data_IF_450325210157
#
_entry.id   IF_450325210157
#
_cell.length_a   1.000
_cell.length_b   1.000
_cell.length_c   1.000
_cell.angle_alpha   90.00
_cell.angle_beta   90.00
_cell.angle_gamma   90.00
#
_symmetry.space_group_name_H-M   'P 1'
#
loop_
_entity.id
_entity.type
_entity.pdbx_description
1 polymer ?
#
# COMPACT_ATOMS: atom_id res chain seq x y z
N UNK A 1 15.01 3.28 -0.69
CA UNK A 1 13.50 4.05 -0.29
C UNK A 1 13.30 3.89 -1.83
N UNK A 2 11.44 3.17 -1.61
CA UNK A 2 10.86 3.41 -3.16
C UNK A 2 10.06 4.68 -3.06
N UNK A 3 10.04 4.77 -4.55
CA UNK A 3 9.09 6.31 -5.57
C UNK A 3 8.30 5.57 -6.32
N UNK A 4 7.06 6.46 -6.43
CA UNK A 4 6.53 6.59 -7.04
C UNK A 4 6.45 7.14 -9.18
N UNK A 5 6.31 8.76 -8.18
CA UNK A 5 6.22 9.59 -9.30
C UNK A 5 7.17 9.26 -10.48
N UNK A 6 7.55 9.37 -11.97
CA UNK A 6 8.15 8.62 -12.70
C UNK A 6 8.64 7.53 -12.49
N UNK A 7 8.71 6.45 -11.88
CA UNK A 7 9.31 5.05 -11.66
C UNK A 7 8.51 4.30 -12.76
N UNK A 8 8.49 4.46 -14.14
CA UNK A 8 8.07 3.76 -15.46
C UNK A 8 8.69 2.65 -15.23
N UNK A 9 9.75 2.22 -15.18
CA UNK A 9 10.46 1.10 -14.86
C UNK A 9 10.05 0.15 -14.01
N UNK A 10 9.44 0.52 -12.72
CA UNK A 10 8.56 -0.63 -11.75
C UNK A 10 7.11 -0.67 -12.35
N UNK A 11 6.68 -1.91 -13.06
CA UNK A 11 5.44 -2.14 -13.31
C UNK A 11 4.14 -1.87 -12.04
N UNK A 12 4.42 -1.88 -10.92
CA UNK A 12 3.84 -1.53 -10.04
C UNK A 12 3.21 -0.27 -9.45
N UNK A 13 4.10 0.76 -9.81
CA UNK A 13 4.07 1.82 -9.43
C UNK A 13 3.30 2.68 -10.50
N UNK A 14 2.60 3.05 -9.73
CA UNK A 14 1.50 4.14 -10.55
C UNK A 14 1.82 5.70 -10.74
N UNK A 15 2.62 5.62 -11.36
CA UNK A 15 3.65 6.86 -11.73
C UNK A 15 3.47 7.88 -12.50
N UNK A 16 1.61 8.30 -13.25
CA UNK A 16 1.45 9.24 -13.71
C UNK A 16 0.14 9.54 -13.07
N UNK A 17 -0.28 9.80 -11.83
CA UNK A 17 -1.23 9.71 -11.45
C UNK A 17 -1.04 11.48 -11.20
N UNK A 18 -1.73 12.58 -11.01
CA UNK A 18 -2.22 13.56 -10.75
C UNK A 18 -1.11 14.08 -9.35
N UNK A 19 -0.25 15.54 -9.46
CA UNK A 19 0.48 15.37 -8.87
C UNK A 19 -0.23 15.51 -7.07
N UNK A 20 -1.44 16.26 -7.29
CA UNK A 20 -1.94 16.10 -5.50
C UNK A 20 -1.49 14.67 -5.22
N UNK A 21 -2.26 14.34 -6.16
CA UNK A 21 -2.29 12.41 -4.99
C UNK A 21 -0.99 11.83 -4.56
N UNK A 22 0.40 12.48 -4.84
CA UNK A 22 1.44 12.30 -4.43
C UNK A 22 2.02 12.89 -3.41
N UNK A 23 1.18 14.24 -3.51
CA UNK A 23 2.15 15.77 -2.22
C UNK A 23 1.09 15.43 -1.00
N UNK A 24 -0.58 14.40 -1.45
CA UNK A 24 -0.91 14.58 0.05
C UNK A 24 -0.65 13.26 1.08
N UNK A 25 -0.90 13.86 2.05
CA UNK A 25 -0.53 13.06 3.14
C UNK A 25 -2.03 12.59 3.59
N UNK A 26 -2.25 11.18 3.12
CA UNK A 26 -3.37 10.43 3.88
C UNK A 26 -3.11 9.75 4.87
N UNK A 27 -4.16 10.27 5.72
CA UNK A 27 -4.85 9.93 6.40
C UNK A 27 -5.27 8.01 6.38
N UNK A 28 -5.96 8.00 5.86
CA UNK A 28 -6.95 6.99 5.01
C UNK A 28 -6.70 6.67 3.94
N UNK A 29 -6.51 5.32 3.27
CA UNK A 29 -6.27 5.09 2.28
C UNK A 29 -7.35 3.80 1.74
N UNK A 30 -7.96 3.57 1.10
CA UNK A 30 -9.01 2.57 0.37
C UNK A 30 -9.49 1.88 -0.04
N UNK A 31 -8.36 0.94 -0.63
CA UNK A 31 -8.47 -0.14 -1.73
C UNK A 31 -9.81 -0.70 -2.43
N UNK A 32 -10.54 -0.61 -2.94
CA UNK A 32 -11.56 -1.32 -3.41
C UNK A 32 -11.41 -1.22 -5.39
N UNK A 33 -12.06 -2.36 -5.53
CA UNK A 33 -12.43 -2.43 -7.03
C UNK A 33 -13.74 -1.70 -7.86
N UNK A 34 -13.31 -1.60 -9.46
CA UNK A 34 -14.77 -1.31 -10.01
C UNK A 34 -15.44 -2.49 -10.15
N UNK A 35 -16.72 -2.12 -10.52
CA UNK A 35 -17.53 -3.56 -9.94
C UNK A 35 -17.14 -4.30 -11.51
N UNK A 36 -17.48 -5.95 -11.21
CA UNK A 36 -16.94 -7.17 -11.82
C UNK A 36 -16.19 -7.88 -11.30
N UNK A 37 -16.58 -9.25 -11.28
CA UNK A 37 -15.56 -10.27 -10.60
C UNK A 37 -15.48 -11.39 -12.04
N UNK A 38 -14.24 -11.36 -12.39
CA UNK A 38 -13.80 -12.49 -13.32
C UNK A 38 -12.26 -12.51 -13.03
N UNK A 39 -12.00 -13.84 -13.57
CA UNK A 39 -10.25 -14.50 -13.19
C UNK A 39 -9.56 -14.00 -14.23
N UNK A 40 -10.07 -12.98 -15.22
CA UNK A 40 -8.94 -12.12 -15.96
C UNK A 40 -8.84 -10.82 -15.37
N UNK A 41 -9.78 -10.31 -14.58
CA UNK A 41 -10.15 -8.77 -14.16
C UNK A 41 -8.84 -8.62 -13.89
N UNK A 42 -8.43 -7.07 -14.01
CA UNK A 42 -7.39 -6.67 -13.48
C UNK A 42 -7.42 -6.44 -12.40
N UNK A 43 -6.37 -6.63 -11.38
CA UNK A 43 -6.27 -6.92 -10.57
C UNK A 43 -5.90 -5.77 -9.26
N UNK A 44 -5.51 -5.89 -7.85
CA UNK A 44 -4.93 -4.76 -7.21
C UNK A 44 -3.74 -3.82 -6.87
N UNK A 45 -2.85 -5.20 -7.24
CA UNK A 45 -1.37 -5.11 -7.02
C UNK A 45 -0.29 -3.71 -7.43
N UNK A 46 -0.90 -3.09 -8.07
CA UNK A 46 0.07 -1.67 -8.35
C UNK A 46 -0.85 -0.79 -7.20
N UNK A 47 -2.28 -0.96 -6.82
CA UNK A 47 -2.92 0.10 -6.09
C UNK A 47 -2.10 -0.44 -4.89
N UNK A 48 -2.24 -1.56 -4.67
CA UNK A 48 -1.48 -2.37 -3.09
C UNK A 48 0.21 -1.62 -2.64
N UNK A 49 0.71 -1.41 -4.03
CA UNK A 49 1.85 -1.55 -3.40
C UNK A 49 2.36 0.19 -3.62
N UNK A 50 1.17 0.92 -4.13
CA UNK A 50 1.62 2.61 -4.30
C UNK A 50 0.95 2.99 -3.07
N UNK A 51 0.12 2.12 -2.53
CA UNK A 51 -0.66 3.03 -1.05
C UNK A 51 0.42 2.75 -0.24
N UNK A 52 1.30 1.39 -0.05
CA UNK A 52 2.57 1.10 0.90
C UNK A 52 3.41 2.05 0.32
N UNK A 53 3.66 2.04 -0.51
CA UNK A 53 4.80 3.46 -0.64
C UNK A 53 4.23 4.63 -0.39
N UNK A 54 3.12 5.11 -0.51
CA UNK A 54 2.57 6.49 -0.07
C UNK A 54 2.84 6.61 1.34
N UNK A 55 2.11 5.59 1.83
CA UNK A 55 2.14 5.37 3.26
C UNK A 55 3.47 5.61 4.51
N UNK A 56 4.28 4.95 3.43
CA UNK A 56 5.89 5.00 4.33
C UNK A 56 6.18 6.44 3.83
N UNK A 57 6.21 6.67 3.19
CA UNK A 57 6.93 8.26 2.42
C UNK A 57 6.07 9.49 3.14
N UNK A 58 4.80 9.29 3.67
CA UNK A 58 4.54 10.30 4.93
C UNK A 58 5.54 10.96 5.70
N UNK A 59 5.35 12.40 5.55
CA UNK A 59 6.49 13.05 6.25
C UNK A 59 6.05 13.50 7.71
N UNK A 60 4.56 13.88 7.73
CA UNK A 60 4.19 14.09 9.34
C UNK A 60 4.46 12.21 10.27
N UNK A 61 4.22 13.35 11.35
CA UNK A 61 4.08 11.75 12.27
C UNK A 61 2.29 11.17 11.94
N UNK A 62 2.01 9.79 12.80
CA UNK A 62 1.22 9.35 13.00
C UNK A 62 1.08 8.01 11.99
N UNK A 63 0.01 7.26 11.79
CA UNK A 63 -0.08 6.41 10.62
C UNK A 63 -0.97 6.74 9.71
N UNK A 64 -0.80 5.64 8.40
CA UNK A 64 -1.84 5.82 7.05
C UNK A 64 -2.52 4.41 7.20
N UNK A 65 -4.13 4.51 7.66
CA UNK A 65 -4.98 3.59 8.08
C UNK A 65 -5.00 3.09 6.62
N UNK A 66 -4.63 1.68 5.86
CA UNK A 66 -5.04 1.20 4.65
C UNK A 66 -6.03 0.30 4.81
N UNK A 67 -7.26 0.45 4.02
CA UNK A 67 -8.74 -0.65 4.14
C UNK A 67 -8.14 -1.21 2.52
N UNK A 68 -8.40 -2.95 2.72
CA UNK A 68 -8.35 -3.51 1.42
C UNK A 68 -9.33 -4.00 1.42
N UNK A 69 -10.27 -4.41 0.40
CA UNK A 69 -11.53 -4.96 0.28
C UNK A 69 -10.90 -6.47 -0.78
N UNK A 70 -11.93 -7.14 -0.78
CA UNK A 70 -11.63 -8.80 -1.70
C UNK A 70 -10.38 -9.41 -1.49
N UNK A 71 -10.10 -9.55 -0.11
CA UNK A 71 -8.40 -10.38 0.40
C UNK A 71 -9.22 -11.99 0.46
N UNK A 72 -10.13 -12.03 -0.32
CA UNK A 72 -10.39 -13.55 -0.64
C UNK A 72 -10.00 -13.84 -1.48
N UNK A 73 -9.55 -13.21 -2.77
CA UNK A 73 -8.53 -13.21 -3.83
C UNK A 73 -7.04 -13.57 -3.51
N UNK A 74 -6.45 -14.53 -3.85
CA UNK A 74 -5.06 -15.06 -3.54
C UNK A 74 -4.09 -13.84 -3.90
N UNK A 75 -4.49 -13.29 -5.16
CA UNK A 75 -3.07 -12.04 -5.63
C UNK A 75 -3.63 -10.81 -4.55
N UNK A 76 -4.57 -10.60 -4.26
CA UNK A 76 -4.77 -9.14 -3.32
C UNK A 76 -4.18 -9.86 -1.90
N UNK A 77 -4.47 -11.09 -1.63
CA UNK A 77 -4.11 -11.90 -0.37
C UNK A 77 -2.79 -11.28 0.12
N UNK A 78 -1.99 -12.20 -1.02
CA UNK A 78 -0.45 -12.39 -1.40
C UNK A 78 0.29 -10.67 -1.77
N UNK A 79 -0.47 -9.87 -2.20
CA UNK A 79 0.25 -8.36 -2.22
C UNK A 79 -0.17 -7.73 -0.84
N UNK A 80 -0.95 -7.63 -0.16
CA UNK A 80 -0.84 -7.07 0.81
C UNK A 80 0.07 -7.45 1.83
N UNK A 81 0.06 -8.80 2.19
CA UNK A 81 1.42 -9.73 3.38
C UNK A 81 2.52 -9.04 2.75
N UNK A 82 2.77 -9.43 1.28
CA UNK A 82 3.89 -8.86 0.62
C UNK A 82 4.43 -6.96 1.08
N UNK A 83 3.66 -6.24 0.99
CA UNK A 83 3.50 -4.85 1.22
C UNK A 83 3.08 -4.24 1.65
N UNK A 84 1.76 -4.74 2.81
CA UNK A 84 1.09 -3.47 3.89
C UNK A 84 1.67 -4.18 5.06
N UNK A 85 2.29 -5.71 5.06
CA UNK A 85 2.78 -5.87 6.03
C UNK A 85 2.05 -7.10 7.07
N UNK A 86 1.99 -8.55 7.26
CA UNK A 86 1.16 -8.66 8.67
C UNK A 86 1.63 -7.83 10.17
N UNK A 87 2.24 -7.81 10.18
CA UNK A 87 2.89 -6.53 11.56
C UNK A 87 2.61 -5.34 11.81
N UNK A 88 1.68 -5.06 10.70
CA UNK A 88 0.73 -4.05 10.53
C UNK A 88 -0.29 -4.15 10.71
N UNK A 89 -0.90 -5.53 10.29
CA UNK A 89 -2.35 -5.79 10.40
C UNK A 89 -3.16 -5.38 11.86
N UNK A 90 -4.01 -4.62 11.54
CA UNK A 90 -5.22 -4.63 12.90
C UNK A 90 -6.60 -5.17 13.16
N UNK A 91 -6.61 -5.45 12.13
CA UNK A 91 -8.02 -6.45 12.02
C UNK A 91 -9.13 -7.03 10.65
N UNK A 92 -9.60 -7.75 10.46
CA UNK A 92 -10.31 -7.95 9.31
C UNK A 92 -11.72 -8.26 9.47
N UNK A 93 -12.44 -7.79 8.34
CA UNK A 93 -14.05 -8.33 9.07
C UNK A 93 -14.75 -8.06 7.44
N UNK A 94 -14.97 -9.84 7.19
CA UNK A 94 -15.14 -10.52 5.92
C UNK A 94 -14.42 -10.14 5.61
N UNK A 95 -14.31 -9.59 3.99
CA UNK A 95 -13.22 -9.62 2.86
C UNK A 95 -12.38 -8.23 3.32
N UNK A 96 -12.87 -7.32 4.07
CA UNK A 96 -12.08 -6.44 4.27
C UNK A 96 -11.15 -6.73 5.36
N UNK A 97 -9.95 -6.06 4.96
CA UNK A 97 -8.42 -6.09 5.66
C UNK A 97 -8.69 -4.59 6.45
N UNK A 98 -7.62 -4.02 7.73
CA UNK A 98 -6.97 -3.12 8.18
C UNK A 98 -5.77 -3.43 8.38
N UNK A 99 -5.06 -2.15 8.03
CA UNK A 99 -3.41 -2.03 8.61
C UNK A 99 -3.66 -0.69 8.98
N UNK A 100 -2.16 -0.57 9.58
CA UNK A 100 -1.89 0.54 10.03
C UNK A 100 -0.67 0.98 9.58
N UNK A 101 -0.01 1.87 8.76
CA UNK A 101 1.18 1.88 8.32
C UNK A 101 2.22 3.11 8.65
N UNK A 102 3.03 2.85 9.46
CA UNK A 102 3.82 4.05 9.80
C UNK A 102 4.88 4.60 8.64
N UNK A 103 5.12 6.28 8.76
CA UNK A 103 5.98 6.55 7.74
C UNK A 103 7.61 5.69 8.11
N UNK A 104 8.75 5.39 6.78
CA UNK A 104 9.78 5.06 7.14
C UNK A 104 10.44 6.21 8.49
N UNK A 105 10.49 6.92 8.80
CA UNK A 105 11.63 7.47 9.92
C UNK A 105 11.33 7.23 11.28
N UNK A 106 9.68 6.65 11.24
CA UNK A 106 9.23 6.40 13.03
C UNK A 106 10.09 5.41 13.62
N UNK A 107 11.19 4.80 12.97
CA UNK A 107 12.14 4.27 13.94
C UNK A 107 13.69 4.70 13.48
N UNK A 108 13.96 5.22 14.88
CA UNK A 108 15.41 5.13 15.04
C UNK A 108 16.24 4.50 15.83
N UNK A 109 16.65 3.52 14.58
CA UNK A 109 17.51 2.32 15.15
C UNK A 109 17.92 0.60 14.24
N UNK A 110 19.04 0.76 14.21
CA UNK A 110 19.47 -0.65 13.43
C UNK A 110 19.42 -0.93 11.46
N UNK A 111 20.60 -0.73 11.43
CA UNK A 111 21.27 -1.46 9.84
C UNK A 111 20.36 -2.51 9.25
N UNK A 112 19.09 -1.94 9.01
CA UNK A 112 18.19 -3.23 8.29
C UNK A 112 18.13 -2.19 6.96
N UNK A 113 18.24 -2.73 5.24
CA UNK A 113 18.31 -2.29 4.45
C UNK A 113 16.75 -1.55 4.00
N UNK A 114 17.35 -0.52 3.43
CA UNK A 114 15.85 0.93 3.65
C UNK A 114 14.83 0.38 1.72
N UNK A 115 14.96 -1.10 1.66
CA UNK A 115 13.90 -1.86 0.71
C UNK A 115 12.97 -2.36 1.43
N UNK A 116 13.07 -3.14 2.45
CA UNK A 116 11.64 -4.25 2.61
C UNK A 116 10.74 -3.02 3.28
N UNK A 117 9.85 -4.05 2.84
CA UNK A 117 8.35 -3.25 3.16
C UNK A 117 7.92 -4.10 4.78
N UNK A 118 8.36 -5.15 5.14
CA UNK A 118 8.18 -6.59 5.77
C UNK A 118 9.46 -6.82 6.06
#
# INVERSE_FOLDING_TARGET
MSYLRGNSRCRLALDSLPDEVYEKEWDLIMIDAPRGWFPKAPGRMAVIYSAAVMARNRKKSGVTHVFLHDVNRKAERTYAEMFLCRKYFVKGVGRLWHFEIPPHFSKFSSNTTSHQFC
#
